data_IF_369726492530
#
_entry.id   IF_369726492530
#
_cell.length_a   1.000
_cell.length_b   1.000
_cell.length_c   1.000
_cell.angle_alpha   90.00
_cell.angle_beta   90.00
_cell.angle_gamma   90.00
#
_symmetry.space_group_name_H-M   'P 1'
#
loop_
_entity.id
_entity.type
_entity.pdbx_description
1 polymer ?
#
# COMPACT_ATOMS: atom_id res chain seq x y z
N UNK A 1 -26.30 -11.30 -3.12
CA UNK A 1 -25.78 -10.22 -3.36
C UNK A 1 -26.06 -9.70 -4.42
N UNK A 2 -26.87 -8.65 -4.64
CA UNK A 2 -27.30 -8.83 -6.63
C UNK A 2 -26.15 -8.21 -7.47
N UNK A 3 -25.67 -8.35 -8.54
CA UNK A 3 -24.17 -8.23 -8.80
C UNK A 3 -24.27 -6.85 -9.54
N UNK A 4 -25.60 -5.91 -9.63
CA UNK A 4 -25.39 -4.97 -9.83
C UNK A 4 -24.90 -3.81 -8.82
N UNK A 5 -25.12 -4.21 -7.79
CA UNK A 5 -24.05 -3.82 -6.27
C UNK A 5 -23.05 -3.87 -6.07
N UNK A 6 -22.50 -5.20 -6.37
CA UNK A 6 -21.17 -5.44 -6.46
C UNK A 6 -19.83 -4.95 -7.36
N UNK A 7 -20.45 -4.30 -8.66
CA UNK A 7 -19.76 -3.75 -9.40
C UNK A 7 -19.13 -2.02 -8.99
N UNK A 8 -19.81 -1.23 -8.43
CA UNK A 8 -19.58 -0.31 -8.19
C UNK A 8 -18.36 -0.30 -6.90
N UNK A 9 -18.79 -1.36 -6.08
CA UNK A 9 -17.72 -1.34 -5.02
C UNK A 9 -16.30 -1.71 -5.33
N UNK A 10 -16.52 -2.65 -5.89
CA UNK A 10 -15.17 -3.33 -6.46
C UNK A 10 -14.56 -2.05 -7.38
N UNK A 11 -14.97 -1.31 -8.28
CA UNK A 11 -14.21 -0.27 -9.04
C UNK A 11 -13.82 0.77 -7.65
N UNK A 12 -14.63 0.75 -6.48
CA UNK A 12 -14.05 2.04 -5.55
C UNK A 12 -12.80 1.52 -4.84
N UNK A 13 -13.25 0.16 -4.79
CA UNK A 13 -11.89 -0.71 -4.03
C UNK A 13 -10.76 -0.67 -4.67
N UNK A 14 -10.94 -1.28 -6.22
CA UNK A 14 -9.74 -0.73 -7.48
C UNK A 14 -9.00 0.76 -6.78
N UNK A 15 -9.82 1.71 -7.29
CA UNK A 15 -9.59 2.94 -7.06
C UNK A 15 -8.45 3.17 -6.22
N UNK A 16 -9.49 2.66 -4.83
CA UNK A 16 -8.66 3.55 -3.54
C UNK A 16 -7.41 2.48 -3.77
N UNK A 17 -7.25 1.69 -3.39
CA UNK A 17 -6.07 0.67 -3.67
C UNK A 17 -4.65 0.88 -4.38
N UNK A 18 -5.36 1.16 -5.68
CA UNK A 18 -4.34 1.92 -6.54
C UNK A 18 -3.47 2.89 -6.22
N UNK A 19 -4.41 4.15 -5.34
CA UNK A 19 -4.35 5.38 -4.97
C UNK A 19 -3.24 5.31 -4.13
N UNK A 20 -3.69 4.35 -2.65
CA UNK A 20 -2.59 3.86 -2.01
C UNK A 20 -1.22 3.35 -2.07
N UNK A 21 -1.14 2.49 -3.48
CA UNK A 21 -0.02 1.79 -3.57
C UNK A 21 1.38 2.61 -4.18
N UNK A 22 0.38 3.57 -5.22
CA UNK A 22 1.37 4.52 -5.94
C UNK A 22 1.86 5.61 -4.86
N UNK A 23 0.94 5.87 -3.86
CA UNK A 23 1.45 6.95 -2.80
C UNK A 23 2.83 6.23 -1.84
N UNK A 24 2.53 5.18 -1.64
CA UNK A 24 4.06 4.44 -1.15
C UNK A 24 4.89 4.52 -1.81
N UNK A 25 5.07 4.34 -3.23
CA UNK A 25 5.75 4.59 -3.85
C UNK A 25 6.48 5.77 -3.97
N UNK A 26 5.97 6.96 -3.81
CA UNK A 26 6.06 8.34 -3.94
C UNK A 26 6.51 8.66 -2.54
N UNK A 27 6.48 8.14 -1.32
CA UNK A 27 7.30 8.28 -0.18
C UNK A 27 7.88 7.82 -0.31
N UNK A 28 8.30 6.83 -0.67
CA UNK A 28 9.74 6.36 -0.28
C UNK A 28 10.43 6.70 -1.56
N UNK A 29 10.48 7.12 -2.88
CA UNK A 29 11.07 8.06 -3.52
C UNK A 29 11.62 9.22 -3.15
N UNK A 30 10.60 10.30 -2.55
CA UNK A 30 10.92 11.76 -1.70
C UNK A 30 11.78 11.03 -0.54
N UNK A 31 11.62 10.28 0.04
CA UNK A 31 12.27 10.32 1.20
C UNK A 31 13.74 9.90 1.03
N UNK A 32 14.11 8.57 -0.08
CA UNK A 32 15.11 8.39 -0.55
C UNK A 32 16.22 9.92 -1.04
N UNK A 33 15.25 10.93 -1.45
CA UNK A 33 15.71 12.16 -2.39
C UNK A 33 16.53 12.92 -1.35
N UNK A 34 15.90 12.81 0.05
CA UNK A 34 15.45 13.24 1.35
C UNK A 34 17.51 13.45 1.85
N UNK A 35 17.12 11.99 2.07
CA UNK A 35 18.39 11.09 3.17
C UNK A 35 19.35 10.45 1.96
N UNK A 36 19.43 10.74 0.53
CA UNK A 36 20.58 10.14 -0.11
C UNK A 36 20.83 10.85 -1.19
N UNK A 37 20.37 12.48 -1.24
CA UNK A 37 20.55 13.23 -2.15
C UNK A 37 20.27 12.89 -3.80
N UNK A 38 20.06 13.51 -4.82
CA UNK A 38 20.33 13.19 -6.09
C UNK A 38 18.83 12.79 -6.68
N UNK A 39 17.37 13.91 -6.45
CA UNK A 39 16.53 13.39 -6.95
C UNK A 39 16.21 12.71 -7.82
N UNK A 40 16.71 13.12 -9.08
CA UNK A 40 16.23 12.23 -10.53
C UNK A 40 17.07 10.99 -10.34
N UNK A 41 18.40 10.70 -9.55
CA UNK A 41 18.44 9.09 -9.74
C UNK A 41 17.33 8.35 -8.47
N UNK A 42 16.88 8.85 -7.51
CA UNK A 42 16.58 8.20 -6.24
C UNK A 42 14.96 7.96 -6.92
N UNK A 43 14.49 8.91 -7.79
CA UNK A 43 12.93 8.79 -8.51
C UNK A 43 13.15 7.54 -9.68
N UNK A 44 14.04 7.39 -10.42
CA UNK A 44 14.08 6.79 -11.49
C UNK A 44 14.53 5.36 -11.08
N UNK A 45 15.65 5.69 -10.29
CA UNK A 45 15.62 3.70 -9.45
C UNK A 45 14.38 3.50 -8.66
N UNK A 46 13.87 4.36 -8.20
CA UNK A 46 12.37 3.89 -7.18
C UNK A 46 11.28 3.39 -8.49
N UNK A 47 10.87 4.16 -9.07
CA UNK A 47 9.89 3.89 -10.07
C UNK A 47 10.08 2.51 -11.03
N UNK A 48 11.78 2.70 -11.44
CA UNK A 48 12.16 1.41 -11.92
C UNK A 48 12.29 -0.20 -11.06
N UNK A 49 12.57 0.08 -10.11
CA UNK A 49 12.51 -1.09 -9.62
C UNK A 49 10.98 -1.68 -8.81
N UNK A 50 10.32 -0.19 -8.51
CA UNK A 50 8.67 -0.58 -8.09
C UNK A 50 7.78 -1.20 -9.56
N UNK A 51 8.00 -1.00 -10.59
CA UNK A 51 8.19 -1.40 -11.62
C UNK A 51 8.13 -2.48 -12.32
N UNK A 52 8.94 -3.13 -11.62
CA UNK A 52 9.72 -4.15 -12.37
C UNK A 52 9.79 -5.28 -11.05
N UNK A 53 9.55 -5.32 -10.04
CA UNK A 53 8.47 -6.07 -8.45
C UNK A 53 7.94 -6.01 -8.47
N UNK A 54 6.73 -4.82 -9.28
CA UNK A 54 5.23 -5.09 -9.47
C UNK A 54 4.96 -6.34 -10.68
N UNK A 55 5.76 -6.42 -11.67
CA UNK A 55 5.55 -7.52 -12.33
C UNK A 55 6.15 -9.09 -12.22
N UNK A 56 7.46 -9.08 -11.33
CA UNK A 56 7.36 -10.00 -10.27
C UNK A 56 5.85 -10.13 -9.70
N UNK A 57 5.42 -9.68 -9.20
CA UNK A 57 4.20 -9.85 -8.15
C UNK A 57 3.12 -10.26 -8.99
N UNK A 58 2.96 -9.51 -10.27
CA UNK A 58 1.61 -10.49 -11.19
C UNK A 58 2.27 -11.38 -11.45
N UNK A 59 3.43 -12.07 -11.83
CA UNK A 59 3.76 -12.69 -12.69
C UNK A 59 3.80 -14.06 -11.16
N UNK A 60 4.29 -14.29 -10.47
CA UNK A 60 3.96 -14.66 -8.77
C UNK A 60 2.46 -15.16 -8.66
N UNK A 61 1.14 -14.29 -9.15
CA UNK A 61 -0.17 -14.88 -9.05
C UNK A 61 -0.15 -15.82 -9.64
N UNK A 62 0.00 -16.78 -8.94
CA UNK A 62 -0.36 -18.50 -9.48
C UNK A 62 -1.31 -18.55 -9.41
N UNK A 63 -2.06 -19.74 -10.33
CA UNK A 63 -3.33 -20.24 -9.95
C UNK A 63 -3.71 -20.51 -8.46
N UNK A 64 -2.97 -21.07 -7.36
CA UNK A 64 -3.01 -21.16 -6.30
C UNK A 64 -3.78 -20.26 -5.09
N UNK A 65 -2.98 -18.97 -5.54
CA UNK A 65 -3.20 -17.43 -5.12
C UNK A 65 -4.63 -16.90 -5.38
N UNK A 66 -5.04 -17.29 -6.83
CA UNK A 66 -6.02 -16.73 -6.99
C UNK A 66 -7.30 -17.59 -7.25
N UNK A 67 -6.96 -18.89 -6.45
CA UNK A 67 -8.33 -20.09 -6.04
C UNK A 67 -9.28 -19.17 -4.68
N UNK A 68 -8.59 -18.13 -4.17
CA UNK A 68 -9.49 -17.62 -2.94
C UNK A 68 -8.85 -16.47 -3.35
N UNK A 69 -9.63 -15.38 -4.37
CA UNK A 69 -8.94 -14.04 -4.57
C UNK A 69 -9.30 -13.15 -3.38
N UNK A 70 -10.31 -13.01 -3.19
CA UNK A 70 -10.81 -11.86 -1.79
C UNK A 70 -9.27 -12.04 -0.67
N UNK A 71 -9.53 -13.42 -0.06
CA UNK A 71 -8.82 -13.85 0.72
C UNK A 71 -7.20 -13.59 0.76
N UNK A 72 -6.45 -13.46 -0.61
CA UNK A 72 -5.54 -13.09 -1.06
C UNK A 72 -5.21 -11.71 -0.94
N UNK A 73 -6.21 -10.89 -1.55
CA UNK A 73 -6.45 -9.76 -1.39
C UNK A 73 -6.04 -9.23 -0.27
N UNK A 74 -7.13 -9.40 0.59
CA UNK A 74 -7.28 -8.94 1.99
C UNK A 74 -5.55 -9.45 2.60
N UNK A 75 -4.64 -10.38 2.37
CA UNK A 75 -3.74 -11.02 3.18
C UNK A 75 -2.54 -9.80 2.36
N UNK A 76 -2.88 -9.06 1.23
CA UNK A 76 -1.59 -8.33 0.95
C UNK A 76 -1.92 -7.03 0.73
N UNK A 77 -3.62 -6.76 1.39
CA UNK A 77 -3.65 -5.28 1.91
C UNK A 77 -2.68 -4.96 3.38
N UNK A 78 -3.18 -6.14 4.22
CA UNK A 78 -2.80 -6.47 5.70
C UNK A 78 -1.21 -5.98 5.66
N UNK A 79 -0.62 -6.66 4.67
CA UNK A 79 0.84 -6.50 4.41
C UNK A 79 1.77 -5.04 4.05
N UNK A 80 0.49 -4.28 2.80
CA UNK A 80 0.90 -3.05 2.20
C UNK A 80 0.63 -2.23 2.73
N UNK A 81 -0.41 -2.48 4.05
CA UNK A 81 -0.48 -1.30 5.43
C UNK A 81 0.35 -1.15 5.84
N UNK A 82 1.12 -2.74 6.83
CA UNK A 82 1.84 -2.68 7.56
C UNK A 82 3.25 -2.73 6.97
N UNK A 83 3.68 -2.39 5.81
CA UNK A 83 5.00 -2.33 5.18
C UNK A 83 5.23 -0.80 4.31
N UNK A 84 4.30 -0.54 3.85
CA UNK A 84 3.82 1.12 3.30
C UNK A 84 3.47 2.29 4.57
N UNK A 85 2.29 1.69 5.32
CA UNK A 85 2.05 2.67 6.32
C UNK A 85 3.51 3.31 7.38
N UNK A 86 4.28 2.04 7.63
CA UNK A 86 5.37 1.88 8.62
C UNK A 86 6.53 2.28 7.42
N UNK A 87 6.63 2.29 6.52
CA UNK A 87 7.99 2.51 5.52
C UNK A 87 9.32 3.60 6.38
N UNK A 88 8.69 4.89 6.26
CA UNK A 88 9.19 5.67 6.77
C UNK A 88 9.46 5.78 8.45
N UNK A 89 8.82 5.39 9.54
CA UNK A 89 8.97 5.27 10.58
C UNK A 89 10.34 4.32 10.46
N UNK A 90 10.37 3.10 9.87
CA UNK A 90 11.71 2.08 9.67
C UNK A 90 12.54 3.34 9.02
N UNK A 91 12.90 3.79 8.20
CA UNK A 91 13.62 4.41 7.21
C UNK A 91 14.37 5.59 8.75
N UNK A 92 13.22 5.99 9.15
CA UNK A 92 13.99 7.15 10.04
C UNK A 92 14.34 6.53 11.53
N UNK A 93 14.15 5.48 11.67
CA UNK A 93 14.99 4.82 12.77
C UNK A 93 16.04 4.12 12.48
N UNK A 94 16.37 3.59 11.22
CA UNK A 94 17.80 3.76 10.61
C UNK A 94 18.38 4.64 10.79
N UNK A 95 18.13 5.79 10.42
CA UNK A 95 18.87 6.67 10.40
C UNK A 95 18.71 7.11 11.87
N UNK A 96 18.22 7.26 12.81
CA UNK A 96 18.73 7.23 13.88
C UNK A 96 19.63 6.64 14.62
N UNK A 97 19.86 5.51 14.27
CA UNK A 97 20.63 4.14 14.56
C UNK A 97 21.91 4.79 13.77
N UNK A 98 22.18 5.42 12.96
CA UNK A 98 23.43 6.17 12.78
C UNK A 98 23.85 4.59 11.35
N UNK A 99 23.18 4.26 10.86
CA UNK A 99 23.73 3.04 10.47
C UNK A 99 23.99 3.09 9.34
N UNK A 100 25.26 2.56 8.75
CA UNK A 100 25.96 2.91 7.41
C UNK A 100 25.03 3.15 6.30
N UNK A 101 25.75 4.00 5.12
CA UNK A 101 24.46 4.61 4.24
C UNK A 101 24.24 3.49 3.05
N UNK A 102 24.83 2.56 3.01
CA UNK A 102 24.76 1.42 2.15
C UNK A 102 23.52 0.39 2.87
N UNK A 103 23.40 0.84 4.00
CA UNK A 103 22.24 -0.58 4.78
C UNK A 103 20.91 0.66 5.31
N UNK A 104 21.43 1.67 4.81
CA UNK A 104 20.05 2.46 4.80
C UNK A 104 19.39 2.23 3.25
N UNK A 105 20.12 2.73 2.31
CA UNK A 105 19.79 2.41 1.33
C UNK A 105 19.28 1.07 0.70
N UNK A 106 20.04 -0.20 1.11
CA UNK A 106 19.70 -1.30 0.93
C UNK A 106 18.26 -1.80 1.73
N UNK A 107 17.77 -1.33 2.98
CA UNK A 107 16.84 -1.29 3.40
C UNK A 107 15.41 0.09 2.79
N UNK A 108 15.64 0.62 2.34
CA UNK A 108 14.48 1.31 1.28
C UNK A 108 14.45 0.83 0.07
N UNK A 109 15.53 0.09 -0.68
CA UNK A 109 15.07 -0.63 -1.88
C UNK A 109 14.51 -1.64 -1.55
N UNK A 110 14.53 -2.68 -0.29
CA UNK A 110 13.65 -3.73 -0.07
C UNK A 110 12.71 -3.26 0.23
N UNK A 111 12.22 -2.36 0.91
CA UNK A 111 10.50 -1.68 1.55
C UNK A 111 9.78 -1.38 -0.11
N UNK A 112 11.02 -0.68 -1.34
CA UNK A 112 10.14 -0.71 -2.52
C UNK A 112 10.20 -2.11 -3.52
N UNK A 113 11.20 -3.12 -2.98
CA UNK A 113 10.50 -4.20 -3.69
C UNK A 113 9.27 -4.95 -3.46
N UNK A 114 9.47 -4.60 -1.36
CA UNK A 114 8.40 -5.67 -1.10
C UNK A 114 6.70 -5.11 -1.65
N UNK A 115 6.82 -3.60 -1.43
CA UNK A 115 5.71 -2.97 -1.50
C UNK A 115 5.32 -3.10 -3.19
N UNK A 116 6.31 -3.32 -4.25
CA UNK A 116 6.28 -3.09 -5.70
C UNK A 116 5.69 -4.64 -5.85
N UNK A 117 6.08 -5.93 -5.07
CA UNK A 117 5.77 -7.15 -4.85
C UNK A 117 4.15 -7.11 -4.87
N UNK A 118 3.90 -6.52 -3.73
CA UNK A 118 2.57 -6.57 -3.44
C UNK A 118 1.36 -6.29 -4.26
N UNK A 119 1.70 -5.01 -4.34
CA UNK A 119 0.88 -4.22 -5.53
C UNK A 119 0.43 -5.01 -7.13
N UNK A 120 2.01 -5.96 -7.20
CA UNK A 120 1.71 -6.64 -8.90
C UNK A 120 0.78 -7.74 -8.06
N UNK A 121 0.38 -8.45 -6.85
CA UNK A 121 -0.97 -9.05 -6.57
C UNK A 121 -1.96 -8.84 -7.22
N UNK A 122 -2.18 -7.63 -6.90
CA UNK A 122 -3.55 -6.80 -6.75
C UNK A 122 -3.93 -6.88 -8.31
N UNK A 123 -3.75 -7.10 -9.25
CA UNK A 123 -4.25 -6.34 -10.54
C UNK A 123 -4.92 -8.42 -11.01
N UNK A 124 -3.82 -8.99 -10.71
CA UNK A 124 -4.48 -10.44 -11.07
C UNK A 124 -5.61 -11.00 -10.47
N UNK A 125 -5.92 -10.87 -8.92
CA UNK A 125 -6.48 -10.66 -8.19
C UNK A 125 -8.02 -10.54 -8.07
N UNK A 126 -7.70 -8.76 -8.49
CA UNK A 126 -9.56 -8.15 -9.42
C UNK A 126 -9.65 -8.68 -10.37
N UNK A 127 -8.67 -9.31 -11.69
CA UNK A 127 -8.92 -10.04 -13.13
C UNK A 127 -10.29 -11.27 -12.22
N UNK A 128 -9.27 -12.10 -11.21
CA UNK A 128 -10.43 -13.32 -11.01
C UNK A 128 -11.08 -12.89 -10.05
N UNK A 129 -11.67 -11.65 -9.44
CA UNK A 129 -12.84 -11.34 -9.27
C UNK A 129 -13.88 -11.15 -9.66
N UNK A 130 -13.90 -10.32 -10.76
CA UNK A 130 -14.24 -9.89 -11.75
C UNK A 130 -15.04 -10.71 -12.63
N UNK A 131 -14.67 -11.65 -12.82
CA UNK A 131 -14.49 -12.96 -13.55
C UNK A 131 -15.39 -13.86 -13.38
N UNK A 132 -15.22 -14.44 -12.05
CA UNK A 132 -15.68 -15.74 -11.54
C UNK A 132 -17.15 -15.49 -11.49
N UNK A 133 -17.50 -13.84 -10.83
CA UNK A 133 -18.68 -13.08 -10.57
C UNK A 133 -19.71 -12.32 -11.88
N UNK A 134 -18.60 -12.18 -12.40
CA UNK A 134 -19.11 -11.54 -13.92
C UNK A 134 -19.81 -10.05 -13.38
N UNK A 135 -19.29 -9.64 -12.97
CA UNK A 135 -19.61 -8.23 -12.12
C UNK A 135 -18.54 -6.72 -13.12
N UNK A 136 -17.68 -6.96 -13.45
CA UNK A 136 -16.89 -6.06 -14.69
C UNK A 136 -16.03 -6.91 -15.31
N UNK A 137 -15.67 -5.90 -16.56
CA UNK A 137 -14.37 -6.14 -17.76
C UNK A 137 -13.26 -5.57 -16.83
N UNK A 138 -12.37 -6.75 -17.35
CA UNK A 138 -11.21 -6.35 -17.16
C UNK A 138 -10.28 -5.07 -17.64
N UNK A 139 -10.72 -4.54 -18.76
CA UNK A 139 -10.66 -3.00 -19.13
C UNK A 139 -10.44 -2.48 -18.34
N UNK A 140 -12.15 -2.28 -17.62
CA UNK A 140 -12.75 -1.60 -16.43
C UNK A 140 -11.64 -0.78 -15.13
N UNK A 141 -11.53 -2.24 -14.81
CA UNK A 141 -10.25 -2.96 -13.72
C UNK A 141 -9.02 -2.00 -14.10
N UNK A 142 -8.45 -2.23 -15.42
CA UNK A 142 -7.18 -1.45 -15.74
C UNK A 142 -7.42 0.20 -15.90
N UNK A 143 -8.68 0.58 -16.05
CA UNK A 143 -8.58 2.05 -16.80
C UNK A 143 -9.29 2.66 -15.19
N UNK A 144 -9.72 2.10 -14.30
CA UNK A 144 -9.80 2.49 -12.80
C UNK A 144 -8.71 2.53 -11.87
N UNK A 145 -7.52 1.22 -12.12
CA UNK A 145 -6.13 1.36 -11.57
C UNK A 145 -5.58 2.71 -12.26
N UNK A 146 -5.89 2.96 -13.17
CA UNK A 146 -4.37 3.88 -13.39
C UNK A 146 -5.20 4.86 -13.18
N UNK A 147 -6.38 5.32 -13.14
CA UNK A 147 -6.87 6.49 -13.20
C UNK A 147 -7.08 6.74 -11.39
N UNK A 148 -7.11 5.47 -10.78
CA UNK A 148 -6.68 5.96 -8.85
C UNK A 148 -5.25 6.24 -8.63
N UNK A 149 -4.27 5.67 -9.72
CA UNK A 149 -3.04 5.77 -9.95
C UNK A 149 -2.79 7.73 -10.22
N UNK A 150 -3.05 7.91 -11.02
CA UNK A 150 -2.97 9.49 -11.25
C UNK A 150 -3.81 10.01 -10.23
N UNK A 151 -4.87 9.67 -9.69
CA UNK A 151 -4.91 10.82 -8.52
C UNK A 151 -4.33 10.52 -7.26
N UNK A 152 -3.91 9.61 -7.03
CA UNK A 152 -3.09 9.21 -5.99
C UNK A 152 -1.62 10.25 -6.04
N UNK A 153 -0.95 10.13 -7.26
CA UNK A 153 0.04 11.48 -7.49
C UNK A 153 -0.21 12.49 -7.58
N UNK A 154 -1.33 12.66 -7.85
CA UNK A 154 -1.77 14.30 -7.88
C UNK A 154 -1.88 14.74 -6.33
N UNK A 155 -2.89 13.87 -5.97
CA UNK A 155 -3.05 13.85 -3.90
C UNK A 155 -1.62 14.09 -3.46
N UNK A 156 -0.69 12.99 -3.98
CA UNK A 156 0.81 13.12 -3.00
C UNK A 156 1.54 14.66 -3.38
N UNK A 157 1.60 15.28 -4.48
CA UNK A 157 2.09 16.52 -5.15
C UNK A 157 1.81 17.20 -4.77
N UNK A 158 0.82 17.59 -4.43
CA UNK A 158 -0.14 18.88 -4.07
C UNK A 158 -0.58 19.02 -3.29
N UNK A 159 -1.40 17.51 -2.08
CA UNK A 159 -2.13 18.03 -1.07
C UNK A 159 -0.89 17.58 -0.31
N UNK A 160 -0.90 16.22 -0.43
CA UNK A 160 -0.50 15.01 1.34
C UNK A 160 1.48 16.04 1.37
N UNK A 161 2.32 15.76 0.67
CA UNK A 161 3.74 16.63 0.80
C UNK A 161 3.40 18.01 1.00
N UNK A 162 3.11 18.65 0.94
CA UNK A 162 3.47 20.15 1.01
C UNK A 162 2.79 20.07 2.83
N UNK A 163 1.42 19.56 2.60
CA UNK A 163 0.53 20.29 3.89
C UNK A 163 0.63 19.47 5.46
N UNK A 164 0.57 18.16 4.87
CA UNK A 164 1.17 17.21 5.95
C UNK A 164 2.33 16.51 5.95
N UNK A 165 3.06 16.87 4.91
CA UNK A 165 5.04 15.96 4.94
C UNK A 165 4.38 14.33 5.45
N UNK A 166 5.69 13.94 5.20
CA UNK A 166 5.98 12.70 4.57
C UNK A 166 5.56 11.50 5.93
N UNK A 167 5.94 12.19 6.69
CA UNK A 167 5.36 10.67 8.15
C UNK A 167 4.27 10.87 8.61
N UNK A 168 3.03 11.59 8.51
CA UNK A 168 1.39 12.05 8.36
C UNK A 168 0.76 11.39 7.13
N UNK A 169 2.03 11.67 6.47
CA UNK A 169 1.14 10.79 4.92
C UNK A 169 1.57 9.67 4.76
N UNK A 170 2.37 8.86 5.48
CA UNK A 170 2.50 7.47 4.98
C UNK A 170 1.31 6.93 6.35
N UNK A 171 0.97 7.23 7.34
CA UNK A 171 0.26 6.60 8.38
C UNK A 171 -1.46 6.93 8.06
N UNK A 172 -1.42 8.02 7.14
CA UNK A 172 -2.73 8.29 6.42
C UNK A 172 -3.12 7.57 5.65
N UNK A 173 -2.80 7.11 4.41
CA UNK A 173 -2.02 6.18 3.35
C UNK A 173 -2.37 4.86 3.92
N UNK A 174 -2.10 4.56 4.85
CA UNK A 174 -2.04 3.30 5.53
C UNK A 174 -3.26 3.28 6.28
N UNK A 175 -4.17 4.58 7.02
CA UNK A 175 -5.30 4.34 7.20
C UNK A 175 -6.01 4.16 6.38
N UNK A 176 -6.25 4.75 5.24
CA UNK A 176 -6.85 4.68 3.68
C UNK A 176 -6.84 3.10 3.32
N UNK A 177 -5.65 2.59 3.10
CA UNK A 177 -5.59 1.33 2.51
C UNK A 177 -6.51 0.09 3.72
N UNK A 178 -6.22 0.60 4.77
CA UNK A 178 -6.24 -0.45 6.09
C UNK A 178 -8.29 -0.37 5.99
N UNK A 179 -8.44 0.84 5.90
CA UNK A 179 -10.40 1.51 5.40
C UNK A 179 -10.63 0.38 4.18
N UNK A 180 -9.86 0.84 3.39
CA UNK A 180 -9.77 -0.42 1.75
C UNK A 180 -10.12 -2.01 2.57
N UNK A 181 -9.15 -2.49 3.14
CA UNK A 181 -9.13 -3.82 3.15
C UNK A 181 -10.15 -4.48 3.99
N UNK A 182 -10.49 -3.59 5.38
CA UNK A 182 -11.62 -4.13 5.88
C UNK A 182 -13.08 -4.09 5.42
N UNK A 183 -13.25 -2.82 4.33
CA UNK A 183 -14.59 -3.05 3.51
C UNK A 183 -14.50 -4.29 2.55
N UNK A 184 -13.46 -5.21 2.10
CA UNK A 184 -14.12 -6.00 1.59
C UNK A 184 -14.74 -7.17 2.19
N UNK A 185 -14.97 -6.97 3.59
CA UNK A 185 -15.94 -7.58 3.93
C UNK A 185 -17.07 -7.43 3.43
N UNK A 186 -17.58 -6.09 2.78
CA UNK A 186 -18.69 -6.32 2.23
C UNK A 186 -19.04 -7.28 0.95
N UNK A 187 -18.19 -7.61 0.42
CA UNK A 187 -17.60 -8.60 -0.79
C UNK A 187 -17.63 -10.21 0.07
N UNK A 188 -17.90 -10.00 1.06
CA UNK A 188 -17.78 -11.62 2.28
C UNK A 188 -18.53 -12.67 1.70
N UNK A 189 -19.60 -12.20 0.49
CA UNK A 189 -20.93 -13.03 -0.19
C UNK A 189 -20.77 -13.90 -1.23
N UNK A 190 -19.38 -13.13 -1.69
CA UNK A 190 -18.57 -13.82 -3.07
C UNK A 190 -17.68 -14.62 -2.39
N UNK A 191 -17.43 -15.06 -1.51
CA UNK A 191 -16.31 -15.93 -0.66
C UNK A 191 -17.11 -17.83 -0.78
N UNK A 192 -16.26 -18.21 -1.30
CA UNK A 192 -16.76 -20.20 -0.60
C UNK A 192 -16.80 -20.61 0.63
N UNK A 193 -17.53 -21.06 0.62
CA UNK A 193 -17.66 -21.62 2.66
C UNK A 193 -16.72 -22.14 2.58
N UNK A 194 -15.88 -22.58 1.92
CA UNK A 194 -14.90 -23.02 2.67
C UNK A 194 -13.49 -22.53 3.09
N UNK A 195 -13.43 -20.88 2.34
CA UNK A 195 -12.27 -19.87 2.63
C UNK A 195 -12.86 -18.63 3.27
N UNK A 196 -14.62 -18.53 4.12
CA UNK A 196 -15.52 -18.03 4.86
C UNK A 196 -14.26 -17.81 6.50
N UNK A 197 -14.26 -19.16 6.96
CA UNK A 197 -13.35 -19.43 8.80
C UNK A 197 -11.67 -18.54 8.07
N UNK A 198 -11.00 -18.47 7.06
CA UNK A 198 -9.69 -17.87 7.01
C UNK A 198 -9.66 -16.57 6.70
N UNK A 199 -10.61 -16.12 6.53
CA UNK A 199 -11.54 -14.81 6.10
C UNK A 199 -11.58 -13.98 7.26
N UNK A 200 -12.81 -14.64 8.16
CA UNK A 200 -12.78 -13.97 9.10
C UNK A 200 -11.57 -13.79 10.06
N UNK A 201 -10.67 -14.95 10.30
CA UNK A 201 -9.27 -14.35 10.80
C UNK A 201 -8.70 -13.14 10.41
N UNK A 202 -8.37 -13.31 9.04
CA UNK A 202 -7.70 -12.02 8.17
C UNK A 202 -8.20 -10.76 8.42
N UNK A 203 -9.71 -11.22 8.31
CA UNK A 203 -10.57 -9.71 8.63
C UNK A 203 -10.36 -8.89 9.87
N UNK A 204 -10.25 -10.02 10.97
CA UNK A 204 -10.23 -9.51 12.51
C UNK A 204 -8.42 -8.84 12.72
N UNK A 205 -7.42 -9.45 11.75
CA UNK A 205 -5.91 -9.06 11.89
C UNK A 205 -6.35 -7.91 11.54
N UNK A 206 -7.25 -7.32 10.00
CA UNK A 206 -7.18 -6.16 9.33
C UNK A 206 -7.52 -5.06 10.15
N UNK A 207 -8.71 -5.15 10.99
CA UNK A 207 -9.38 -4.33 11.85
C UNK A 207 -8.26 -3.87 13.05
N UNK A 208 -7.60 -5.07 13.52
CA UNK A 208 -6.55 -4.71 14.69
C UNK A 208 -5.53 -3.71 13.98
N UNK A 209 -5.28 -3.53 12.54
CA UNK A 209 -3.91 -2.72 11.95
C UNK A 209 -4.76 -1.88 11.69
N UNK A 210 -6.03 -1.36 11.27
CA UNK A 210 -6.81 -0.22 11.29
C UNK A 210 -7.01 0.41 12.68
N UNK A 211 -7.36 0.08 13.58
CA UNK A 211 -6.96 0.83 14.76
C UNK A 211 -5.80 0.86 15.30
N UNK A 212 -4.71 0.44 15.13
CA UNK A 212 -2.96 0.11 15.32
C UNK A 212 -2.93 1.61 14.43
N UNK A 213 -2.87 1.66 12.92
CA UNK A 213 -2.73 2.75 12.26
C UNK A 213 -3.55 3.88 12.80
N UNK A 214 -4.63 3.89 12.77
CA UNK A 214 -5.20 5.00 13.18
C UNK A 214 -5.07 5.59 14.23
N UNK A 215 -4.17 5.21 15.61
CA UNK A 215 -3.54 5.23 16.54
C UNK A 215 -2.46 6.15 16.47
N UNK A 216 -1.71 5.63 15.59
CA UNK A 216 -0.35 6.01 14.69
C UNK A 216 -0.20 7.04 13.88
N UNK A 217 -1.50 7.27 13.23
CA UNK A 217 -2.05 8.70 12.64
C UNK A 217 -2.14 9.62 13.65
N UNK A 218 -2.88 9.91 14.87
CA UNK A 218 -3.21 10.45 15.64
C UNK A 218 -1.66 11.02 16.02
N UNK A 219 -1.57 10.16 16.46
CA UNK A 219 0.34 10.82 17.57
C UNK A 219 1.42 10.79 16.16
N UNK A 220 1.16 11.57 15.15
CA UNK A 220 1.93 11.61 14.14
C UNK A 220 2.73 12.72 14.34
N UNK A 221 1.97 13.70 14.73
CA UNK A 221 2.57 14.95 15.08
C UNK A 221 4.07 14.79 16.20
N UNK A 222 3.52 14.10 17.78
CA UNK A 222 4.56 13.88 18.52
C UNK A 222 5.70 12.86 18.06
N UNK A 223 5.62 11.80 16.98
CA UNK A 223 6.21 10.99 16.24
C UNK A 223 7.20 11.65 15.64
N UNK A 224 6.74 12.38 14.75
CA UNK A 224 7.68 13.76 14.02
C UNK A 224 8.32 14.38 14.65
N UNK A 225 7.93 15.20 16.14
CA UNK A 225 8.92 16.05 16.57
C UNK A 225 9.64 14.78 17.34
N UNK A 226 9.70 14.00 17.83
CA UNK A 226 10.74 12.90 18.41
C UNK A 226 11.77 12.52 17.57
N UNK A 227 11.32 12.30 16.51
CA UNK A 227 12.83 12.20 15.41
C UNK A 227 13.49 13.82 15.51
N UNK A 228 12.74 14.31 14.90
CA UNK A 228 13.32 15.87 14.81
C UNK A 228 14.64 16.36 15.87
N UNK A 229 13.83 16.11 17.32
CA UNK A 229 14.17 16.46 18.01
C UNK A 229 15.60 15.79 18.31
N UNK A 230 15.06 14.55 18.49
CA UNK A 230 16.95 13.05 18.42
C UNK A 230 17.59 14.00 17.53
N UNK A 231 17.29 14.05 15.98
CA UNK A 231 18.28 14.50 15.01
C UNK A 231 19.00 15.83 15.28
N UNK A 232 18.22 16.71 16.08
CA UNK A 232 18.98 17.78 16.10
C UNK A 232 19.59 18.06 17.63
N UNK A 233 19.47 17.09 18.68
CA UNK A 233 20.65 16.89 19.74
C UNK A 233 21.86 15.71 19.43
N UNK A 234 22.26 15.24 18.15
CA UNK A 234 23.12 14.14 17.61
C UNK A 234 24.32 15.04 17.51
N UNK A 235 24.29 16.61 17.10
CA UNK A 235 25.17 17.78 17.02
C UNK A 235 25.27 18.62 17.96
#
# INVERSE_FOLDING_TARGET
MNTAFASPIINVLIFILAFCSIVYELLLAQALSAFLENTVLRYCVTIGLYMFSMGLGALAAEEKYTKHPINTLLSVEILLTLIGGFSLGILHVLNMLYLPRIVFSAAAHILIICIGVLTGFEVPLFFEIVRIKKISSENIVLGVNYFGAFVGTGCFTFVFYPIAGLMATSFFVGFINALAGTSLMILRGLISKEALKPFYRLWTLQVMILVMIGICLFCSDPINEYFMDRYMNAF
#
